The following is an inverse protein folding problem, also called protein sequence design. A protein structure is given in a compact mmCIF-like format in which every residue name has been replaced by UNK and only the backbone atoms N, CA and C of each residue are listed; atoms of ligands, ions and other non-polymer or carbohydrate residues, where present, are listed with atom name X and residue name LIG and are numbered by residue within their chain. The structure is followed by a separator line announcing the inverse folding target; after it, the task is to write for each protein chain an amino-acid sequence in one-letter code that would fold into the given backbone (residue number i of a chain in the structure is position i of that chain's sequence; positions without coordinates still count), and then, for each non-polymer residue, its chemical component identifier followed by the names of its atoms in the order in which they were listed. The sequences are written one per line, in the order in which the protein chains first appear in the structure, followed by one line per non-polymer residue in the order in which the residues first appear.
data_IF_063411806929
#
_entry.id   IF_063411806929
#
_cell.length_a   1.000
_cell.length_b   1.000
_cell.length_c   1.000
_cell.angle_alpha   90.00
_cell.angle_beta   90.00
_cell.angle_gamma   90.00
#
_symmetry.space_group_name_H-M   'P 1'
#
loop_
_entity.id
_entity.type
_entity.pdbx_description
1 polymer ?
#
# COMPACT_ATOMS: atom_id res chain seq x y z
N UNK A 1 -22.67 5.78 8.17
CA UNK A 1 -21.84 5.26 7.76
C UNK A 1 -21.12 4.95 8.86
N UNK A 2 -20.62 3.12 9.67
CA UNK A 2 -20.47 2.73 10.61
C UNK A 2 -18.86 2.75 10.95
N UNK A 3 -18.23 3.03 12.07
CA UNK A 3 -16.94 2.92 11.74
C UNK A 3 -16.19 1.66 11.35
N UNK A 4 -17.31 0.55 11.76
CA UNK A 4 -17.33 -1.13 11.08
C UNK A 4 -16.81 -1.23 9.64
N UNK A 5 -17.55 -0.23 9.01
CA UNK A 5 -17.51 -0.51 7.83
C UNK A 5 -16.57 -0.28 6.57
N UNK A 6 -15.09 -0.09 7.61
CA UNK A 6 -13.92 0.13 7.57
C UNK A 6 -13.01 -0.43 7.87
N UNK A 7 -13.39 -1.57 8.43
CA UNK A 7 -12.49 -2.99 9.05
C UNK A 7 -12.02 -3.72 7.70
N UNK A 8 -11.02 -4.33 8.35
CA UNK A 8 -10.62 -5.35 7.51
C UNK A 8 -9.05 -5.93 8.28
N UNK A 9 -9.38 -7.29 7.85
CA UNK A 9 -8.32 -8.13 8.59
C UNK A 9 -6.61 -7.91 7.95
N UNK A 10 -5.86 -7.30 8.78
CA UNK A 10 -4.93 -7.02 9.00
C UNK A 10 -3.69 -8.04 9.56
N UNK A 11 -2.70 -8.82 8.85
CA UNK A 11 -2.05 -9.41 9.79
C UNK A 11 -1.08 -8.70 10.29
N UNK A 12 -0.35 -8.73 11.70
CA UNK A 12 0.50 -7.92 12.33
C UNK A 12 1.71 -8.40 11.30
N UNK A 13 2.62 -9.25 10.81
CA UNK A 13 3.58 -9.45 10.11
C UNK A 13 3.60 -8.49 8.63
N UNK A 14 2.69 -8.36 7.92
CA UNK A 14 2.42 -7.11 7.22
C UNK A 14 2.14 -5.70 7.58
N UNK A 15 2.76 -5.30 8.85
CA UNK A 15 3.22 -4.24 9.51
C UNK A 15 4.63 -4.07 9.57
N UNK A 16 5.30 -3.00 8.56
CA UNK A 16 6.28 -3.00 8.34
C UNK A 16 7.08 -2.31 10.03
N UNK A 17 7.89 -2.94 10.42
CA UNK A 17 8.35 -2.53 11.30
C UNK A 17 9.31 -1.39 11.52
N UNK A 18 10.53 -1.63 10.67
CA UNK A 18 11.18 -0.54 9.97
C UNK A 18 11.44 -0.08 8.83
N UNK A 19 11.40 1.19 8.44
CA UNK A 19 11.85 1.19 7.03
C UNK A 19 12.67 0.60 6.36
N UNK A 20 12.31 0.05 5.15
CA UNK A 20 13.22 -0.84 4.19
C UNK A 20 14.75 0.22 3.98
N UNK A 21 15.59 -0.70 4.24
CA UNK A 21 17.00 -0.19 3.65
C UNK A 21 17.29 0.29 2.58
N UNK A 22 17.07 -0.47 1.77
CA UNK A 22 17.00 0.25 0.16
C UNK A 22 15.41 0.72 0.16
N UNK A 23 15.12 2.01 0.13
CA UNK A 23 13.89 2.89 0.26
C UNK A 23 13.21 2.92 -1.44
N UNK A 24 14.45 3.03 -2.77
CA UNK A 24 13.30 2.56 -3.79
C UNK A 24 12.70 1.66 -4.45
N UNK A 25 12.97 -0.02 -3.19
CA UNK A 25 12.58 -1.35 -3.66
C UNK A 25 11.02 -0.78 -2.54
N UNK A 26 10.47 -0.13 -2.43
CA UNK A 26 9.15 0.12 -1.79
C UNK A 26 8.06 -0.71 -2.97
N UNK A 27 7.33 -1.20 -2.54
CA UNK A 27 6.09 -0.90 -3.24
C UNK A 27 5.20 0.03 -3.90
N UNK A 28 4.71 0.05 -4.77
CA UNK A 28 3.48 1.19 -4.71
C UNK A 28 2.39 1.00 -5.38
N UNK A 29 1.32 0.60 -4.56
CA UNK A 29 0.01 0.79 -5.70
C UNK A 29 -0.53 1.65 -5.37
N UNK A 30 -0.93 1.69 -7.21
CA UNK A 30 -2.09 2.76 -7.84
C UNK A 30 -3.22 2.33 -8.08
N UNK A 31 -4.07 3.17 -7.48
CA UNK A 31 -5.55 2.78 -7.78
C UNK A 31 -6.43 4.26 -8.48
N UNK A 32 -6.99 3.92 -9.90
CA UNK A 32 -7.78 4.82 -10.17
C UNK A 32 -8.91 4.72 -9.79
N UNK A 33 -9.38 6.12 -9.45
CA UNK A 33 -10.32 6.49 -8.67
C UNK A 33 -11.75 6.73 -9.38
N UNK A 34 -11.88 6.33 -10.52
CA UNK A 34 -12.63 6.41 -11.28
C UNK A 34 -13.37 5.04 -11.78
N UNK A 35 -12.09 4.53 -12.03
CA UNK A 35 -12.19 3.01 -12.65
C UNK A 35 -11.96 2.00 -11.72
N UNK A 36 -11.46 2.63 -10.61
CA UNK A 36 -11.12 1.40 -9.50
C UNK A 36 -10.11 0.34 -9.80
N UNK A 37 -9.57 0.53 -11.56
CA UNK A 37 -8.28 -0.78 -11.60
C UNK A 37 -7.01 -0.14 -10.93
N UNK A 38 -6.49 -1.04 -10.46
CA UNK A 38 -5.53 -1.69 -9.07
C UNK A 38 -4.06 -1.79 -10.42
N UNK A 39 -2.91 -1.10 -9.67
CA UNK A 39 -1.31 -1.75 -10.39
C UNK A 39 -0.64 -1.46 -9.10
N UNK A 40 0.56 -2.74 -9.48
CA UNK A 40 1.62 -2.56 -8.53
C UNK A 40 2.83 -1.88 -9.58
N UNK A 41 3.76 -0.83 -8.40
CA UNK A 41 4.52 -0.12 -9.70
C UNK A 41 6.22 -0.62 -8.28
N UNK A 42 7.18 0.02 -8.63
CA UNK A 42 8.11 -0.25 -7.69
C UNK A 42 8.56 1.02 -7.37
N UNK A 43 8.72 1.72 -6.47
CA UNK A 43 9.00 2.85 -5.80
C UNK A 43 10.31 4.04 -6.39
N UNK A 44 11.21 3.14 -7.16
CA UNK A 44 12.23 3.68 -7.64
C UNK A 44 12.06 4.76 -9.20
N UNK A 45 10.72 5.20 -9.17
CA UNK A 45 10.10 5.74 -10.14
C UNK A 45 10.24 7.58 -9.83
N UNK A 46 10.16 7.59 -8.10
CA UNK A 46 9.76 9.20 -7.77
C UNK A 46 11.00 9.30 -7.01
N UNK A 47 12.36 9.02 -7.04
CA UNK A 47 13.78 9.52 -6.54
C UNK A 47 14.08 10.64 -7.69
#
# INVERSE_FOLDING_TARGET
MKVSDFTFDLPEELIAQDPLEDRSSSRLLTLDKNTGERSDMMSSIIL
#
